data_IF_996022522850
#
_entry.id   IF_996022522850
#
_cell.length_a   1.000
_cell.length_b   1.000
_cell.length_c   1.000
_cell.angle_alpha   90.00
_cell.angle_beta   90.00
_cell.angle_gamma   90.00
#
_symmetry.space_group_name_H-M   'P 1'
#
loop_
_entity.id
_entity.type
_entity.pdbx_description
1 polymer ?
#
# COMPACT_ATOMS: atom_id res chain seq x y z
N UNK A 1 -6.73 -12.26 -27.83
CA UNK A 1 -7.27 -11.99 -26.82
C UNK A 1 -6.37 -11.55 -25.30
N UNK A 2 -5.98 -10.42 -25.10
CA UNK A 2 -5.21 -10.03 -24.15
C UNK A 2 -5.88 -9.94 -22.82
N UNK A 3 -5.54 -10.96 -21.72
CA UNK A 3 -5.87 -10.98 -20.67
C UNK A 3 -5.55 -9.57 -19.71
N UNK A 4 -6.60 -9.14 -19.16
CA UNK A 4 -6.18 -8.15 -18.03
C UNK A 4 -6.32 -8.57 -16.45
N UNK A 5 -5.02 -8.10 -15.85
CA UNK A 5 -4.24 -8.59 -14.74
C UNK A 5 -4.97 -7.74 -13.51
N UNK A 6 -4.47 -8.50 -12.63
CA UNK A 6 -5.14 -7.34 -11.11
C UNK A 6 -3.60 -7.63 -9.93
N UNK A 7 -3.20 -6.66 -10.29
CA UNK A 7 -2.33 -6.33 -9.43
C UNK A 7 -2.79 -6.33 -7.48
N UNK A 8 -2.70 -7.41 -6.85
CA UNK A 8 -3.50 -8.14 -5.53
C UNK A 8 -2.98 -7.49 -4.28
N UNK A 9 -1.43 -7.06 -4.87
CA UNK A 9 -0.47 -6.85 -3.31
C UNK A 9 0.63 -5.85 -3.59
N UNK A 10 0.79 -4.62 -3.57
CA UNK A 10 1.42 -3.49 -3.39
C UNK A 10 1.74 -2.50 -2.27
N UNK A 11 2.31 -1.56 -2.18
CA UNK A 11 2.84 -0.68 -1.25
C UNK A 11 2.79 0.44 -1.69
N UNK A 12 1.81 1.14 -2.87
CA UNK A 12 1.84 2.70 -3.80
C UNK A 12 2.50 3.33 -2.99
N UNK A 13 2.02 3.62 -2.26
CA UNK A 13 2.41 4.90 -0.91
C UNK A 13 3.63 4.65 -0.42
N UNK A 14 4.54 3.56 -0.76
CA UNK A 14 6.14 3.74 -0.04
C UNK A 14 6.78 4.68 -0.50
N UNK A 15 7.57 5.95 0.32
CA UNK A 15 8.03 7.11 -0.12
C UNK A 15 9.19 7.09 -1.14
N UNK A 16 9.62 6.08 -1.45
CA UNK A 16 10.68 5.94 -2.72
C UNK A 16 9.95 5.91 -3.52
N UNK A 17 8.83 6.14 -3.88
CA UNK A 17 7.71 5.54 -5.03
C UNK A 17 6.98 7.40 -5.45
N UNK A 18 6.43 7.37 -4.22
CA UNK A 18 5.59 8.72 -3.89
C UNK A 18 5.79 9.00 -2.45
N UNK A 19 5.85 10.97 -2.45
CA UNK A 19 6.38 11.40 -0.91
C UNK A 19 5.79 12.58 -1.47
N UNK A 20 4.71 13.09 -0.02
CA UNK A 20 4.33 14.55 -0.58
C UNK A 20 5.31 16.00 -0.57
N UNK A 21 6.40 15.51 -0.06
CA UNK A 21 7.57 16.62 0.16
C UNK A 21 8.39 16.49 -0.83
N UNK A 22 8.08 15.61 -1.98
CA UNK A 22 9.11 15.48 -3.53
C UNK A 22 8.62 15.42 -4.41
N UNK A 23 8.56 16.50 -5.03
CA UNK A 23 7.96 16.89 -6.99
C UNK A 23 8.18 15.76 -7.79
N UNK A 24 9.39 15.18 -7.40
CA UNK A 24 10.16 14.48 -8.45
C UNK A 24 9.01 12.84 -8.09
N UNK A 25 9.05 12.30 -6.87
CA UNK A 25 8.49 10.86 -6.33
C UNK A 25 7.15 10.84 -7.81
N UNK A 26 6.30 11.74 -8.14
CA UNK A 26 5.11 11.90 -8.47
C UNK A 26 5.22 11.50 -9.95
N UNK A 27 6.88 11.57 -10.91
CA UNK A 27 7.04 11.35 -12.14
C UNK A 27 7.13 9.74 -11.64
N UNK A 28 8.19 9.24 -10.93
CA UNK A 28 8.42 7.95 -10.67
C UNK A 28 7.29 7.11 -10.51
N UNK A 29 6.00 7.51 -9.51
CA UNK A 29 4.71 6.92 -8.99
C UNK A 29 4.06 7.09 -10.73
N UNK A 30 3.81 8.01 -11.47
CA UNK A 30 3.53 8.06 -12.86
C UNK A 30 4.01 6.89 -13.45
N UNK A 31 4.84 6.74 -13.71
CA UNK A 31 5.68 5.68 -14.76
C UNK A 31 6.01 4.40 -13.94
N UNK A 32 5.19 4.02 -12.70
CA UNK A 32 5.00 3.07 -12.53
C UNK A 32 3.70 2.54 -12.94
N UNK A 33 2.47 3.45 -12.76
CA UNK A 33 1.09 3.21 -13.22
C UNK A 33 0.95 3.10 -15.32
N UNK A 34 2.03 3.82 -15.75
CA UNK A 34 1.62 3.57 -16.89
C UNK A 34 2.16 2.16 -17.76
N UNK A 35 3.86 2.10 -16.51
CA UNK A 35 4.25 0.50 -17.09
C UNK A 35 2.56 -0.50 -16.35
N UNK A 36 2.26 -0.54 -15.87
CA UNK A 36 1.28 -1.44 -14.78
C UNK A 36 0.28 -1.63 -15.97
N UNK A 37 -0.45 -0.41 -16.88
CA UNK A 37 -0.89 -0.23 -17.65
C UNK A 37 -0.79 -1.00 -19.03
N UNK A 38 0.61 -0.80 -19.22
CA UNK A 38 1.38 -1.30 -20.67
C UNK A 38 1.28 -2.70 -20.37
N UNK A 39 1.33 -3.36 -19.26
CA UNK A 39 1.40 -4.70 -18.81
C UNK A 39 -0.02 -5.08 -18.62
N UNK A 40 -1.14 -4.33 -19.14
CA UNK A 40 -2.50 -5.15 -19.12
C UNK A 40 -3.30 -5.15 -17.40
N UNK A 41 -2.67 -4.16 -16.62
CA UNK A 41 -3.17 -4.31 -15.20
C UNK A 41 -4.36 -2.85 -14.91
N UNK A 42 -5.57 -3.57 -14.71
CA UNK A 42 -6.65 -2.86 -14.87
C UNK A 42 -6.71 -2.13 -13.10
N UNK A 43 -6.47 -3.18 -12.19
CA UNK A 43 -6.46 -2.61 -10.69
C UNK A 43 -5.21 -2.79 -9.77
N UNK A 44 -4.97 -2.19 -9.17
CA UNK A 44 -3.83 -2.35 -7.84
C UNK A 44 -4.45 -2.10 -6.77
N UNK A 45 -3.74 -2.95 -5.98
CA UNK A 45 -4.41 -3.11 -4.57
C UNK A 45 -3.36 -2.64 -3.60
N UNK A 46 -3.58 -1.38 -3.21
CA UNK A 46 -2.55 -0.92 -2.24
C UNK A 46 -2.66 -1.27 -1.12
N UNK A 47 -1.71 -1.83 -0.03
CA UNK A 47 -1.72 -2.07 1.24
C UNK A 47 -1.40 -1.06 2.14
N UNK A 48 -2.09 -0.29 3.35
CA UNK A 48 -1.71 0.31 3.79
C UNK A 48 -1.46 -0.34 5.42
N UNK A 49 -0.56 -0.31 5.74
CA UNK A 49 0.05 -1.28 7.33
C UNK A 49 0.15 -0.88 8.45
N UNK A 50 -0.35 0.98 8.65
CA UNK A 50 -0.62 1.58 9.67
C UNK A 50 -1.13 2.47 9.64
N UNK A 51 -1.70 3.73 10.66
CA UNK A 51 -2.36 5.40 10.19
C UNK A 51 -2.12 6.01 9.68
N UNK A 52 -0.41 6.33 9.50
CA UNK A 52 0.30 7.04 8.89
C UNK A 52 0.32 6.58 7.04
N UNK A 53 0.42 5.75 6.66
CA UNK A 53 0.39 4.57 5.39
C UNK A 53 -1.09 4.99 5.18
N UNK A 54 -2.68 4.45 5.68
CA UNK A 54 -3.61 4.89 5.72
C UNK A 54 -4.08 6.62 4.55
N UNK A 55 -3.54 7.50 6.00
CA UNK A 55 -3.30 8.70 5.18
C UNK A 55 -2.42 9.20 4.20
N UNK A 56 -1.13 8.37 3.85
CA UNK A 56 -0.89 9.28 2.49
C UNK A 56 -1.13 8.17 1.71
N UNK A 57 -1.87 7.18 1.73
CA UNK A 57 -2.63 6.05 0.55
C UNK A 57 -3.74 7.14 -0.16
N UNK A 58 -5.09 7.73 1.02
CA UNK A 58 -5.28 8.52 0.67
C UNK A 58 -5.24 9.77 -0.48
N UNK A 59 -4.14 10.51 0.34
CA UNK A 59 -3.75 11.54 -0.56
C UNK A 59 -2.88 11.22 -1.90
N UNK A 60 -2.99 10.04 -1.97
CA UNK A 60 -2.22 9.32 -3.13
C UNK A 60 -3.14 9.10 -4.51
N UNK A 61 -4.64 8.89 -3.61
CA UNK A 61 -5.47 8.42 -4.60
C UNK A 61 -6.54 9.58 -4.58
N UNK A 62 -6.42 10.31 -4.01
CA UNK A 62 -7.03 12.02 -4.16
C UNK A 62 -6.30 12.81 -5.45
N UNK A 63 -4.89 12.21 -5.60
CA UNK A 63 -4.40 12.69 -6.76
C UNK A 63 -4.29 12.28 -7.79
N UNK A 64 -4.74 11.02 -8.22
CA UNK A 64 -4.72 10.31 -9.02
C UNK A 64 -5.86 10.65 -10.36
N UNK A 65 -5.09 10.42 -11.40
CA UNK A 65 -5.84 11.48 -12.60
C UNK A 65 -7.06 10.11 -13.20
N UNK A 66 -8.14 10.23 -13.61
CA UNK A 66 -9.61 9.61 -14.09
C UNK A 66 -9.25 8.38 -14.91
N UNK A 67 -8.16 9.07 -15.99
CA UNK A 67 -8.37 8.83 -17.26
C UNK A 67 -6.90 8.35 -17.56
N UNK A 68 -7.19 7.03 -18.32
CA UNK A 68 -5.17 6.24 -18.43
C UNK A 68 -4.86 5.80 -17.31
N UNK A 69 -4.77 5.54 -15.78
CA UNK A 69 -4.19 4.91 -15.05
C UNK A 69 -5.17 3.76 -14.58
N UNK A 70 -4.17 2.64 -13.99
CA UNK A 70 -4.96 1.62 -13.01
C UNK A 70 -5.66 1.97 -12.52
N UNK A 71 -6.66 1.20 -11.79
CA UNK A 71 -7.88 1.59 -10.48
C UNK A 71 -7.14 1.63 -9.34
N UNK A 72 -7.20 2.34 -8.49
CA UNK A 72 -6.39 1.74 -7.34
C UNK A 72 -7.51 1.29 -6.20
N UNK A 73 -7.26 -0.07 -5.29
CA UNK A 73 -8.67 -0.32 -4.70
C UNK A 73 -7.26 -0.45 -3.17
N UNK A 74 -8.04 0.83 -2.19
CA UNK A 74 -7.20 0.18 -1.24
C UNK A 74 -7.46 -1.04 0.05
N UNK A 75 -6.32 -0.94 0.37
CA UNK A 75 -6.41 -1.92 1.74
C UNK A 75 -5.81 -1.33 2.91
N UNK A 76 -6.93 -0.98 3.81
CA UNK A 76 -6.31 -1.10 5.27
C UNK A 76 -6.33 -2.15 6.29
N UNK A 77 -5.07 -1.45 7.17
CA UNK A 77 -5.00 -2.45 8.47
C UNK A 77 -4.12 -2.14 8.94
N UNK A 78 -3.43 -3.36 10.09
CA UNK A 78 -2.65 -2.92 10.63
C UNK A 78 -1.65 -4.19 10.83
N UNK A 79 -0.51 -4.15 10.45
CA UNK A 79 0.12 -5.11 9.69
C UNK A 79 1.05 -5.92 11.30
N UNK A 80 1.50 -6.93 11.90
CA UNK A 80 2.15 -7.37 13.40
C UNK A 80 3.50 -6.75 13.66
N UNK A 81 3.93 -6.45 12.91
CA UNK A 81 5.32 -5.18 13.15
C UNK A 81 4.79 -4.47 14.04
N UNK A 82 3.62 -3.61 13.98
CA UNK A 82 2.84 -2.47 14.59
C UNK A 82 2.43 -2.97 15.88
N UNK A 83 2.10 -4.55 16.30
CA UNK A 83 1.17 -4.85 17.07
C UNK A 83 1.62 -4.53 18.61
N UNK A 84 3.02 -4.26 18.63
CA UNK A 84 3.36 -3.54 20.01
C UNK A 84 2.77 -2.15 20.01
N UNK A 85 2.55 -1.68 19.11
CA UNK A 85 1.98 -0.03 18.84
C UNK A 85 0.80 0.16 19.17
N UNK A 86 -0.24 -1.06 19.11
CA UNK A 86 -1.43 -1.18 19.11
C UNK A 86 -1.92 -1.88 20.65
N UNK A 87 -1.11 -1.65 21.75
CA UNK A 87 -1.35 -2.08 22.88
C UNK A 87 -2.85 -1.86 23.66
N UNK A 88 -3.55 -2.47 24.65
CA UNK A 88 -4.76 -2.02 24.72
C UNK A 88 -4.97 -0.91 25.10
N UNK A 89 -4.02 0.03 25.14
CA UNK A 89 -4.73 1.43 25.51
C UNK A 89 -4.44 2.20 23.78
N UNK A 90 -4.52 1.75 22.83
CA UNK A 90 -4.67 2.51 21.58
C UNK A 90 -5.57 2.05 21.01
N UNK A 91 -6.95 1.38 21.35
CA UNK A 91 -8.32 1.61 21.07
C UNK A 91 -8.34 2.69 20.16
N UNK A 92 -7.59 3.83 20.16
CA UNK A 92 -7.71 4.82 19.26
C UNK A 92 -7.11 4.12 17.45
N UNK A 93 -5.96 3.42 17.66
CA UNK A 93 -6.00 3.16 16.19
C UNK A 93 -7.29 2.41 15.48
N UNK A 94 -7.71 1.87 16.44
CA UNK A 94 -8.76 0.30 16.00
C UNK A 94 -10.24 1.50 15.67
N UNK A 95 -10.24 2.79 16.66
CA UNK A 95 -11.30 3.35 15.78
C UNK A 95 -10.86 4.09 14.85
N UNK A 96 -9.57 4.90 14.46
CA UNK A 96 -8.78 5.39 13.34
C UNK A 96 -9.29 4.49 12.31
N UNK A 97 -8.93 3.15 12.08
CA UNK A 97 -9.23 1.78 11.20
C UNK A 97 -10.74 2.12 10.99
N UNK A 98 -11.66 1.82 11.97
CA UNK A 98 -13.04 2.22 11.62
C UNK A 98 -13.43 3.00 11.19
N UNK A 99 -12.76 4.32 11.35
CA UNK A 99 -13.24 5.65 10.51
C UNK A 99 -12.68 5.71 9.38
N UNK A 100 -11.77 5.29 9.23
CA UNK A 100 -10.90 4.94 7.71
C UNK A 100 -11.64 4.05 6.71
N UNK A 101 -12.11 2.77 7.61
CA UNK A 101 -13.20 1.97 6.48
C UNK A 101 -14.07 2.75 6.26
N UNK A 102 -15.11 3.05 7.22
CA UNK A 102 -16.13 3.97 6.82
C UNK A 102 -16.14 4.70 5.69
N UNK A 103 -15.16 5.82 5.76
CA UNK A 103 -14.98 6.60 4.19
C UNK A 103 -14.70 5.98 3.14
N UNK A 104 -13.91 4.96 3.31
CA UNK A 104 -13.95 3.84 1.65
C UNK A 104 -14.59 2.79 1.95
N UNK A 105 -15.95 2.48 1.76
CA UNK A 105 -16.64 1.36 2.12
C UNK A 105 -16.25 0.49 0.46
N UNK A 106 -15.04 0.24 -0.54
CA UNK A 106 -14.87 -0.37 -1.08
C UNK A 106 -13.49 -1.04 -1.13
N UNK A 107 -13.23 -0.41 0.31
CA UNK A 107 -11.92 -0.85 0.80
C UNK A 107 -11.93 -2.50 1.53
N UNK A 108 -10.33 -3.43 1.02
CA UNK A 108 -10.39 -4.35 1.86
C UNK A 108 -10.04 -4.33 3.31
N UNK A 109 -10.70 -4.80 4.47
CA UNK A 109 -9.66 -5.01 5.30
C UNK A 109 -8.63 -6.25 5.58
N UNK A 110 -7.74 -5.52 6.19
CA UNK A 110 -6.17 -6.87 6.02
C UNK A 110 -5.77 -6.38 7.79
N UNK A 111 -5.74 -7.63 8.14
CA UNK A 111 -4.89 -7.84 9.43
C UNK A 111 -3.86 -8.63 8.51
N UNK A 112 -2.46 -8.14 8.47
CA UNK A 112 -1.51 -8.99 8.11
C UNK A 112 -1.30 -10.04 8.69
N UNK A 113 -1.15 -10.86 7.92
CA UNK A 113 -0.88 -12.13 7.49
C UNK A 113 0.63 -12.34 8.25
N UNK A 114 1.30 -12.46 9.83
CA UNK A 114 2.52 -13.01 9.87
C UNK A 114 3.57 -13.41 8.38
N UNK A 115 4.49 -12.45 8.22
CA UNK A 115 5.12 -12.56 6.87
C UNK A 115 6.23 -13.56 7.32
N UNK A 116 6.04 -14.74 8.03
CA UNK A 116 7.05 -15.39 7.66
C UNK A 116 7.22 -16.50 6.74
N UNK A 117 8.03 -15.11 5.61
CA UNK A 117 9.12 -16.09 4.66
C UNK A 117 9.86 -14.81 3.77
N UNK A 118 11.04 -15.07 3.92
CA UNK A 118 12.11 -14.19 3.36
C UNK A 118 12.85 -13.06 3.76
N UNK A 119 12.72 -12.89 5.41
CA UNK A 119 13.66 -12.25 6.28
C UNK A 119 15.43 -13.33 6.70
N UNK A 120 15.18 -14.17 6.42
CA UNK A 120 16.25 -15.24 6.64
C UNK A 120 16.81 -15.41 5.55
N UNK A 121 17.43 -15.42 4.17
CA UNK A 121 17.98 -15.15 3.04
C UNK A 121 18.53 -13.98 2.89
N UNK A 122 18.47 -13.20 3.05
CA UNK A 122 19.36 -11.92 3.02
C UNK A 122 20.26 -11.73 4.50
N UNK A 123 20.39 -12.45 5.75
CA UNK A 123 21.29 -12.11 6.33
C UNK A 123 22.29 -13.58 6.41
N UNK A 124 22.16 -14.62 6.07
CA UNK A 124 22.77 -15.53 5.47
C UNK A 124 23.80 -15.31 4.50
N UNK A 125 23.69 -14.75 3.44
CA UNK A 125 24.95 -14.16 2.47
C UNK A 125 25.52 -13.13 2.73
N UNK A 126 25.30 -12.16 3.86
CA UNK A 126 26.24 -11.36 4.12
C UNK A 126 26.83 -11.67 5.35
N UNK A 127 27.12 -12.67 5.99
CA UNK A 127 28.23 -12.99 6.70
C UNK A 127 28.81 -14.18 5.86
N UNK A 128 29.33 -13.91 4.77
CA UNK A 128 29.91 -15.11 4.07
C UNK A 128 30.84 -13.90 2.74
N UNK A 129 31.08 -12.88 2.79
CA UNK A 129 32.13 -12.13 2.27
C UNK A 129 32.91 -11.26 3.38
#
# INVERSE_FOLDING_TARGET
MTLQLIDAHCHLHDERLWSPVSPSSRHKFDGVLSRARSAHVSHVVSCATHENDWRTLEQLMGQQQPNDSPKIVPSFGIHPWWAGEVSLEHMESLKSLRDTLARHPRASVRLAKLQLEVALTFDAEMESI
#
